data_IF_346772061370
#
_entry.id   IF_346772061370
#
_cell.length_a   1.000
_cell.length_b   1.000
_cell.length_c   1.000
_cell.angle_alpha   90.00
_cell.angle_beta   90.00
_cell.angle_gamma   90.00
#
_symmetry.space_group_name_H-M   'P 1'
#
loop_
_entity.id
_entity.type
_entity.pdbx_description
1 polymer ?
#
# COMPACT_ATOMS: atom_id res chain seq x y z
N UNK A 1 6.72 15.66 20.52
CA UNK A 1 7.19 15.16 19.78
C UNK A 1 7.75 15.86 18.65
N UNK A 2 8.87 16.14 17.75
CA UNK A 2 9.41 17.38 17.06
C UNK A 2 8.55 16.57 15.53
N UNK A 3 7.80 17.00 14.80
CA UNK A 3 7.08 16.34 13.98
C UNK A 3 8.15 17.18 12.75
N UNK A 4 8.05 16.38 11.22
CA UNK A 4 8.12 16.79 9.56
C UNK A 4 7.06 16.56 8.83
N UNK A 5 6.83 17.98 8.52
CA UNK A 5 5.99 18.22 6.87
C UNK A 5 6.67 17.27 5.49
N UNK A 6 5.96 16.47 5.37
CA UNK A 6 6.41 15.96 3.78
C UNK A 6 5.68 16.13 2.72
N UNK A 7 6.06 16.46 1.54
CA UNK A 7 5.42 16.87 0.39
C UNK A 7 5.23 15.92 -0.69
N UNK A 8 4.97 15.55 -1.28
CA UNK A 8 5.24 14.42 -2.43
C UNK A 8 4.49 14.67 -3.85
N UNK A 9 4.39 14.67 -4.83
CA UNK A 9 3.75 14.16 -6.00
C UNK A 9 4.46 13.40 -7.41
N UNK A 10 3.50 12.41 -8.17
CA UNK A 10 4.06 12.40 -9.60
C UNK A 10 4.72 12.88 -10.17
N UNK A 11 4.00 14.42 -10.02
CA UNK A 11 3.57 15.80 -11.19
C UNK A 11 4.86 16.51 -11.06
N UNK A 12 6.04 15.83 -11.97
CA UNK A 12 7.23 16.63 -11.71
C UNK A 12 7.50 18.38 -11.63
N UNK A 13 7.61 19.08 -10.51
CA UNK A 13 7.95 20.08 -10.64
C UNK A 13 6.74 21.12 -9.66
N UNK A 14 5.66 20.02 -9.57
CA UNK A 14 4.69 21.07 -8.57
C UNK A 14 4.81 20.66 -7.19
N UNK A 15 6.41 20.14 -6.55
CA UNK A 15 6.71 20.33 -5.12
C UNK A 15 7.58 21.36 -4.92
N UNK A 16 7.25 22.89 -4.49
CA UNK A 16 8.15 23.10 -4.43
C UNK A 16 8.10 24.03 -2.94
N UNK A 17 8.77 24.97 -2.44
CA UNK A 17 9.03 25.35 -1.16
C UNK A 17 8.24 26.65 -1.04
N UNK A 18 7.90 27.44 -2.01
CA UNK A 18 6.57 27.99 -2.01
C UNK A 18 5.24 27.57 -1.84
N UNK A 19 4.82 26.16 -2.86
CA UNK A 19 4.13 25.87 -2.73
C UNK A 19 3.10 24.79 -1.27
N UNK A 20 4.50 24.79 -0.81
CA UNK A 20 4.31 23.65 0.42
C UNK A 20 3.95 24.78 1.53
N UNK A 21 4.78 26.26 1.40
CA UNK A 21 4.72 26.87 2.74
C UNK A 21 2.87 27.50 2.61
N UNK A 22 2.31 27.65 1.30
CA UNK A 22 0.95 28.28 0.91
C UNK A 22 0.26 27.23 1.29
N UNK A 23 0.08 25.38 1.75
CA UNK A 23 -0.09 24.79 1.61
C UNK A 23 -0.08 24.70 3.43
N UNK A 24 0.88 24.78 3.86
CA UNK A 24 1.06 24.88 5.68
C UNK A 24 0.29 25.91 6.18
N UNK A 25 0.46 27.65 5.51
CA UNK A 25 -0.03 28.95 5.84
C UNK A 25 -1.58 28.75 5.57
N UNK A 26 -2.46 28.03 4.55
CA UNK A 26 -3.29 27.57 4.31
C UNK A 26 -4.24 26.73 5.69
N UNK A 27 -3.74 26.10 6.47
CA UNK A 27 -3.98 24.98 7.55
C UNK A 27 -3.27 25.73 8.95
N UNK A 28 -2.97 26.94 9.02
CA UNK A 28 -2.79 27.83 10.27
C UNK A 28 -1.48 27.29 10.83
N UNK A 29 -0.32 26.41 9.96
CA UNK A 29 0.78 25.73 10.59
C UNK A 29 1.76 26.82 9.97
N UNK A 30 2.53 27.22 11.12
CA UNK A 30 3.94 28.20 10.82
C UNK A 30 5.41 26.92 10.94
N UNK A 31 5.96 27.78 9.55
CA UNK A 31 7.22 26.76 9.11
C UNK A 31 8.32 27.87 8.91
N UNK A 32 9.53 27.07 9.41
CA UNK A 32 10.86 27.98 8.60
C UNK A 32 11.02 27.39 7.21
N UNK A 33 11.09 28.20 6.38
CA UNK A 33 11.51 27.78 5.28
C UNK A 33 12.48 27.34 4.74
N UNK A 34 14.04 28.08 5.66
CA UNK A 34 15.84 28.04 6.10
C UNK A 34 15.51 26.55 5.99
N UNK A 35 14.51 25.71 6.81
CA UNK A 35 14.72 24.47 7.39
C UNK A 35 14.78 23.48 6.21
N UNK A 36 14.13 23.82 4.79
CA UNK A 36 13.84 23.19 3.96
C UNK A 36 14.41 21.91 3.60
N UNK A 37 13.84 20.53 3.32
CA UNK A 37 14.94 19.96 2.75
C UNK A 37 14.26 19.10 1.63
N UNK A 38 14.89 18.93 0.33
CA UNK A 38 14.71 18.78 -1.16
C UNK A 38 15.19 16.94 -0.72
N UNK A 39 14.38 16.05 -1.05
CA UNK A 39 14.51 14.65 -1.17
C UNK A 39 14.56 14.08 -2.48
N UNK A 40 13.49 14.84 -3.72
CA UNK A 40 13.61 15.28 -4.64
C UNK A 40 13.54 16.45 -5.45
N UNK A 41 14.27 17.37 -6.44
CA UNK A 41 14.13 18.28 -6.89
C UNK A 41 12.91 18.52 -7.60
N UNK A 42 12.35 17.40 -8.12
CA UNK A 42 11.08 17.34 -8.68
C UNK A 42 9.99 16.81 -8.57
N UNK A 43 9.90 15.99 -6.98
CA UNK A 43 8.71 15.62 -7.02
C UNK A 43 8.23 15.59 -5.12
N UNK A 44 9.87 15.95 -4.69
CA UNK A 44 9.28 15.73 -2.80
C UNK A 44 10.32 16.81 -2.08
N UNK A 45 10.09 16.99 -1.17
CA UNK A 45 10.32 18.29 -0.15
C UNK A 45 9.97 17.87 1.34
N UNK A 46 10.84 17.94 2.14
CA UNK A 46 9.81 17.53 3.91
C UNK A 46 10.63 19.25 4.89
N UNK A 47 9.96 19.32 5.74
CA UNK A 47 10.74 20.35 6.69
C UNK A 47 10.41 20.22 8.08
N UNK A 48 10.71 20.61 8.79
CA UNK A 48 10.66 19.66 10.41
C UNK A 48 9.81 21.47 10.94
N UNK A 49 9.05 21.02 11.90
CA UNK A 49 7.82 21.94 12.12
C UNK A 49 8.27 22.31 13.59
N UNK A 50 7.91 23.79 13.50
CA UNK A 50 8.27 24.09 15.12
C UNK A 50 7.37 23.54 16.43
N UNK A 51 6.20 23.52 15.65
CA UNK A 51 5.10 23.08 16.55
C UNK A 51 4.22 21.89 16.13
N UNK A 52 3.55 21.00 17.31
CA UNK A 52 2.97 19.82 16.97
C UNK A 52 1.68 20.23 16.55
N UNK A 53 1.34 19.71 15.51
CA UNK A 53 -0.27 19.75 14.78
C UNK A 53 -0.56 18.89 14.56
N UNK A 54 -2.05 19.35 15.22
CA UNK A 54 -3.74 18.31 15.61
C UNK A 54 -4.06 17.85 14.59
N UNK A 55 -4.76 17.03 14.51
CA UNK A 55 -5.27 16.51 13.71
C UNK A 55 -5.97 16.62 12.80
N UNK A 56 -6.96 18.42 12.97
CA UNK A 56 -7.40 18.89 12.63
C UNK A 56 -6.97 19.39 11.29
N UNK A 57 -5.48 19.99 12.13
CA UNK A 57 -5.15 20.82 11.21
C UNK A 57 -4.03 19.81 10.27
N UNK A 58 -3.82 18.45 10.14
CA UNK A 58 -3.54 17.92 9.51
C UNK A 58 -4.07 17.23 8.51
N UNK A 59 -5.84 17.22 8.95
CA UNK A 59 -6.72 16.72 7.75
C UNK A 59 -7.22 18.45 6.61
N UNK A 60 -6.90 19.14 7.04
CA UNK A 60 -7.04 20.42 6.92
C UNK A 60 -6.02 20.74 5.75
N UNK A 61 -4.46 20.40 6.17
CA UNK A 61 -3.10 20.10 5.16
C UNK A 61 -3.37 19.24 3.95
N UNK A 62 -3.71 18.27 4.06
CA UNK A 62 -4.12 16.93 3.33
C UNK A 62 -5.46 17.57 2.49
N UNK A 63 -6.29 18.29 2.37
CA UNK A 63 -7.18 18.87 1.64
C UNK A 63 -7.27 20.08 0.87
N UNK A 64 -5.92 20.64 1.50
CA UNK A 64 -5.18 21.53 0.42
C UNK A 64 -4.35 21.22 -0.40
N UNK A 65 -3.38 20.23 -0.12
CA UNK A 65 -2.44 19.64 -0.86
C UNK A 65 -3.48 18.79 -2.20
N UNK A 66 -4.15 18.19 -1.17
CA UNK A 66 -5.37 17.45 -2.61
C UNK A 66 -5.42 18.45 -4.32
N UNK A 67 -5.97 19.56 -3.66
CA UNK A 67 -6.29 20.80 -4.56
C UNK A 67 -5.38 21.41 -5.49
N UNK A 68 -3.83 20.42 -5.04
CA UNK A 68 -3.12 21.19 -5.85
C UNK A 68 -2.34 19.61 -6.48
N UNK A 69 -2.79 18.79 -6.05
CA UNK A 69 -2.15 17.30 -6.48
C UNK A 69 -1.03 16.57 -5.59
N UNK A 70 -0.91 17.42 -4.50
CA UNK A 70 0.41 17.03 -3.66
C UNK A 70 -0.42 15.88 -2.77
N UNK A 71 0.62 15.49 -1.95
CA UNK A 71 0.30 14.77 -0.85
C UNK A 71 0.94 15.46 0.33
N UNK A 72 0.28 15.86 1.30
CA UNK A 72 0.72 16.55 2.34
C UNK A 72 0.60 15.96 3.44
N UNK A 73 1.67 15.07 4.15
CA UNK A 73 1.62 14.57 5.19
C UNK A 73 2.92 14.57 6.45
N UNK A 74 2.05 14.28 7.92
CA UNK A 74 2.73 14.82 9.01
C UNK A 74 3.39 13.18 9.47
N UNK A 75 4.77 13.32 9.64
CA UNK A 75 5.32 12.26 10.28
C UNK A 75 5.96 12.65 11.77
N UNK A 76 6.37 12.15 12.43
CA UNK A 76 7.50 11.86 13.13
C UNK A 76 8.80 12.36 12.88
N UNK A 77 9.99 13.46 13.19
CA UNK A 77 10.72 14.03 12.71
C UNK A 77 11.85 12.98 13.20
N UNK A 78 11.92 11.68 14.26
CA UNK A 78 12.80 10.74 14.72
C UNK A 78 11.80 9.70 14.43
N UNK A 79 13.05 8.26 14.16
CA UNK A 79 12.55 7.09 13.94
C UNK A 79 11.80 6.77 12.36
N UNK A 80 12.07 7.71 11.36
CA UNK A 80 11.33 7.61 9.85
C UNK A 80 11.54 6.09 9.10
N UNK A 81 12.66 5.87 9.54
CA UNK A 81 13.40 4.88 8.73
C UNK A 81 12.59 3.52 9.36
N UNK A 82 12.48 2.63 8.47
CA UNK A 82 11.42 1.39 8.80
C UNK A 82 12.17 -0.03 9.05
N UNK A 83 12.32 -0.84 9.39
CA UNK A 83 12.80 -1.91 9.41
C UNK A 83 12.03 -3.50 8.60
N UNK A 84 10.76 -3.40 8.84
CA UNK A 84 9.47 -3.67 8.47
C UNK A 84 8.84 -3.15 7.53
N UNK A 85 8.54 -4.08 6.28
CA UNK A 85 7.54 -3.33 5.23
C UNK A 85 6.54 -4.67 5.34
N UNK A 86 5.45 -4.28 5.56
CA UNK A 86 4.32 -5.29 4.78
C UNK A 86 3.05 -4.65 3.84
N UNK A 87 3.55 -4.96 2.59
CA UNK A 87 2.31 -4.37 1.07
C UNK A 87 1.13 -5.41 0.74
N UNK A 88 0.02 -4.73 0.76
CA UNK A 88 -0.77 -5.65 -0.17
C UNK A 88 -0.15 -5.66 -1.51
N UNK A 89 -1.04 -6.52 -1.89
CA UNK A 89 -0.87 -6.86 -3.50
C UNK A 89 -1.55 -5.58 -5.11
N UNK A 90 -3.26 -7.09 -4.36
CA UNK A 90 -3.76 -5.96 -5.71
C UNK A 90 -4.31 -4.54 -5.39
N UNK A 91 -4.40 -3.71 -6.64
CA UNK A 91 -4.33 -2.00 -6.38
C UNK A 91 -3.36 -1.60 -5.64
N UNK A 92 -2.32 -1.92 -4.97
CA UNK A 92 -1.37 -1.71 -4.03
C UNK A 92 -0.10 -1.75 -5.33
N UNK A 93 0.67 -2.92 -4.67
CA UNK A 93 1.86 -3.27 -6.02
C UNK A 93 1.59 -3.65 -7.58
N UNK A 94 0.43 -4.10 -7.23
CA UNK A 94 0.07 -4.18 -9.00
C UNK A 94 -1.11 -3.25 -8.78
N UNK A 95 -1.41 -2.62 -10.55
CA UNK A 95 -2.69 -1.86 -10.55
C UNK A 95 -4.05 -2.55 -10.20
N UNK A 96 -4.18 -4.05 -10.77
CA UNK A 96 -5.43 -4.52 -10.91
C UNK A 96 -5.79 -5.60 -9.99
N UNK A 97 -6.82 -6.26 -9.74
CA UNK A 97 -7.62 -6.98 -8.73
C UNK A 97 -7.36 -8.37 -9.32
N UNK A 98 -6.39 -9.22 -8.83
CA UNK A 98 -6.02 -10.40 -9.94
C UNK A 98 -7.20 -11.23 -10.04
N UNK A 99 -7.69 -11.41 -8.90
CA UNK A 99 -9.16 -12.10 -8.91
C UNK A 99 -10.25 -11.56 -10.03
N UNK A 100 -10.19 -10.68 -10.21
CA UNK A 100 -10.84 -9.93 -11.44
C UNK A 100 -10.58 -10.18 -12.81
N UNK A 101 -9.55 -9.96 -12.58
CA UNK A 101 -8.51 -10.04 -13.99
C UNK A 101 -9.23 -11.79 -14.73
N UNK A 102 -8.82 -12.42 -13.46
CA UNK A 102 -9.00 -14.05 -13.95
C UNK A 102 -10.27 -14.63 -14.21
N UNK A 103 -11.68 -13.52 -13.97
CA UNK A 103 -12.42 -13.45 -14.29
C UNK A 103 -13.02 -13.09 -15.18
N UNK A 104 -12.51 -11.76 -15.89
CA UNK A 104 -12.66 -11.39 -17.09
C UNK A 104 -11.89 -12.17 -18.03
N UNK A 105 -10.65 -13.04 -17.97
CA UNK A 105 -10.27 -13.87 -19.15
C UNK A 105 -10.90 -15.23 -19.12
N UNK A 106 -11.90 -15.42 -17.98
CA UNK A 106 -12.46 -16.67 -17.98
C UNK A 106 -13.82 -16.58 -18.38
N UNK A 107 -14.45 -15.58 -18.54
CA UNK A 107 -15.40 -14.97 -19.29
C UNK A 107 -16.84 -14.90 -17.95
N UNK A 108 -16.59 -14.75 -17.07
CA UNK A 108 -17.67 -15.28 -15.47
C UNK A 108 -17.54 -13.71 -15.33
N UNK A 109 -16.52 -12.38 -15.57
CA UNK A 109 -16.80 -11.51 -15.12
C UNK A 109 -18.42 -10.92 -14.63
N UNK A 110 -19.22 -11.10 -15.47
CA UNK A 110 -21.06 -10.59 -15.10
C UNK A 110 -21.16 -10.96 -13.76
N UNK A 111 -20.71 -12.68 -13.34
CA UNK A 111 -21.50 -13.67 -12.83
C UNK A 111 -20.76 -13.25 -11.47
N UNK A 112 -19.58 -12.55 -10.81
CA UNK A 112 -18.94 -12.76 -10.17
C UNK A 112 -19.13 -10.83 -9.53
N UNK A 113 -19.43 -10.16 -10.09
CA UNK A 113 -19.20 -8.86 -9.73
C UNK A 113 -20.96 -8.57 -8.82
N UNK A 114 -21.93 -9.46 -8.74
CA UNK A 114 -23.08 -9.62 -7.98
C UNK A 114 -22.07 -10.07 -6.62
N UNK A 115 -21.48 -11.09 -6.56
CA UNK A 115 -21.40 -11.58 -5.03
C UNK A 115 -20.22 -10.62 -4.22
N UNK A 116 -19.03 -9.93 -5.22
CA UNK A 116 -18.27 -8.91 -5.03
C UNK A 116 -18.94 -7.66 -4.30
N UNK A 117 -20.30 -7.00 -4.74
CA UNK A 117 -21.16 -6.26 -4.50
C UNK A 117 -21.63 -6.61 -3.21
N UNK A 118 -22.34 -7.96 -2.81
CA UNK A 118 -22.51 -8.36 -1.50
C UNK A 118 -21.39 -8.01 -0.64
N UNK A 119 -20.82 -8.79 -0.98
CA UNK A 119 -19.70 -8.86 0.22
C UNK A 119 -19.00 -6.75 0.40
N UNK A 120 -19.07 -5.98 -0.48
CA UNK A 120 -18.98 -5.21 0.04
C UNK A 120 -19.80 -3.76 0.82
N UNK A 121 -21.26 -5.00 0.59
CA UNK A 121 -22.67 -4.16 1.12
C UNK A 121 -22.17 -4.85 2.48
N UNK A 122 -21.45 -5.94 2.96
CA UNK A 122 -21.34 -6.27 4.47
C UNK A 122 -22.37 -7.80 4.44
N UNK A 123 -22.80 -8.03 3.26
CA UNK A 123 -24.05 -9.05 3.23
C UNK A 123 -23.35 -10.43 3.49
N UNK A 124 -22.22 -10.33 3.03
CA UNK A 124 -21.52 -11.80 2.85
C UNK A 124 -20.39 -11.41 3.99
N UNK A 125 -19.71 -12.39 4.27
CA UNK A 125 -18.71 -12.06 5.14
C UNK A 125 -17.36 -12.44 4.13
N UNK A 126 -16.11 -12.55 4.47
CA UNK A 126 -14.78 -12.67 3.64
C UNK A 126 -15.14 -14.20 2.63
N UNK A 127 -14.69 -14.63 3.99
CA UNK A 127 -14.64 -16.41 2.79
C UNK A 127 -15.39 -17.22 2.46
N UNK A 128 -16.83 -17.07 3.17
CA UNK A 128 -17.76 -16.92 1.77
C UNK A 128 -17.78 -16.72 0.81
N UNK A 129 -17.87 -15.13 1.00
CA UNK A 129 -17.89 -13.97 -0.59
C UNK A 129 -16.43 -14.96 -1.27
N UNK A 130 -15.10 -15.09 -1.17
CA UNK A 130 -14.32 -15.76 -1.25
C UNK A 130 -15.12 -17.11 -2.21
N UNK A 131 -15.04 -17.76 -1.72
CA UNK A 131 -15.48 -19.46 -1.50
C UNK A 131 -16.63 -19.35 -2.98
N UNK A 132 -17.50 -18.27 -2.41
CA UNK A 132 -18.52 -18.64 -3.91
C UNK A 132 -18.36 -17.72 -5.18
N UNK A 133 -17.17 -17.01 -5.41
CA UNK A 133 -16.34 -16.30 -6.34
C UNK A 133 -15.53 -17.49 -6.84
N UNK A 134 -14.58 -18.27 -6.08
CA UNK A 134 -13.93 -18.81 -6.70
C UNK A 134 -14.85 -20.85 -7.13
N UNK A 135 -16.06 -21.18 -6.64
CA UNK A 135 -16.67 -21.93 -6.94
C UNK A 135 -17.06 -21.61 -8.76
N UNK A 136 -17.09 -20.69 -9.11
CA UNK A 136 -17.68 -20.04 -10.37
C UNK A 136 -15.97 -20.14 -11.35
N UNK A 137 -14.72 -20.62 -10.88
CA UNK A 137 -13.89 -21.44 -11.63
C UNK A 137 -13.67 -22.42 -11.55
N UNK A 138 -14.32 -23.33 -11.31
CA UNK A 138 -14.12 -24.98 -11.08
C UNK A 138 -14.34 -25.19 -12.67
N UNK A 139 -13.37 -26.71 -12.63
CA UNK A 139 -13.22 -27.16 -14.21
C UNK A 139 -12.83 -26.18 -14.90
N UNK A 140 -12.34 -24.73 -15.01
CA UNK A 140 -11.43 -24.17 -15.99
C UNK A 140 -10.27 -24.35 -16.01
N UNK A 141 -9.62 -24.07 -17.30
CA UNK A 141 -8.34 -24.42 -17.25
C UNK A 141 -7.47 -23.65 -16.54
N UNK A 142 -6.53 -24.44 -15.88
CA UNK A 142 -5.56 -23.49 -15.27
C UNK A 142 -4.67 -22.12 -15.68
N UNK A 143 -4.67 -22.84 -17.01
CA UNK A 143 -3.58 -21.37 -17.37
C UNK A 143 -4.09 -20.16 -17.28
N UNK A 144 -5.56 -19.57 -16.88
CA UNK A 144 -5.94 -18.39 -16.67
C UNK A 144 -4.83 -18.07 -15.62
N UNK A 145 -4.09 -18.64 -15.01
CA UNK A 145 -3.23 -18.07 -13.90
C UNK A 145 -2.25 -17.16 -14.46
N UNK A 146 -1.66 -18.08 -15.44
CA UNK A 146 -0.46 -17.51 -16.55
C UNK A 146 -0.79 -16.69 -17.29
N UNK A 147 -2.00 -16.77 -17.29
CA UNK A 147 -2.58 -15.40 -18.51
C UNK A 147 -2.81 -14.02 -17.91
N UNK A 148 -3.46 -14.32 -16.79
CA UNK A 148 -3.79 -13.15 -15.62
C UNK A 148 -2.66 -12.88 -15.20
N UNK A 149 -1.36 -13.22 -14.75
CA UNK A 149 0.30 -13.23 -14.78
C UNK A 149 0.97 -12.38 -15.55
N UNK A 150 0.39 -12.60 -16.82
CA UNK A 150 1.01 -11.81 -18.30
C UNK A 150 0.73 -10.55 -18.31
N UNK A 151 -0.35 -10.25 -17.67
CA UNK A 151 -1.35 -8.91 -17.92
C UNK A 151 -1.15 -8.03 -16.55
N UNK A 152 0.49 -8.43 -15.66
CA UNK A 152 0.24 -8.15 -14.31
C UNK A 152 1.12 -6.62 -14.65
N UNK A 153 0.58 -5.57 -14.21
CA UNK A 153 0.96 -4.07 -14.06
C UNK A 153 1.54 -3.77 -12.96
N UNK A 154 3.14 -3.26 -12.82
CA UNK A 154 3.39 -2.60 -11.10
C UNK A 154 2.90 -1.40 -11.11
N UNK A 155 2.40 -0.89 -9.82
CA UNK A 155 2.48 0.06 -9.70
C UNK A 155 3.70 1.44 -9.85
N UNK A 156 3.60 2.01 -10.08
CA UNK A 156 5.04 3.19 -10.04
C UNK A 156 5.68 3.00 -8.73
N UNK A 157 6.80 2.85 -8.84
CA UNK A 157 7.56 2.89 -7.94
C UNK A 157 7.91 1.71 -7.04
N UNK A 158 6.83 0.48 -7.07
CA UNK A 158 6.78 -0.85 -6.54
C UNK A 158 8.00 -1.15 -5.97
N UNK A 159 8.89 -1.70 -7.01
CA UNK A 159 9.99 -2.39 -7.45
C UNK A 159 11.35 -1.36 -6.69
N UNK A 160 11.29 -0.31 -6.74
CA UNK A 160 11.99 1.06 -6.23
C UNK A 160 11.63 1.21 -4.65
N UNK A 161 10.89 1.20 -4.08
CA UNK A 161 10.01 1.12 -2.75
C UNK A 161 10.95 -0.05 -2.02
N UNK A 162 10.76 -1.78 -2.47
CA UNK A 162 10.48 -2.93 -1.96
C UNK A 162 12.62 -2.77 -1.70
N UNK A 163 13.02 -2.28 -3.06
CA UNK A 163 14.68 -2.53 -3.22
C UNK A 163 15.45 -1.23 -2.49
N UNK A 164 15.07 -0.41 -2.48
CA UNK A 164 15.42 0.40 -1.33
C UNK A 164 15.80 -0.30 0.27
N UNK A 165 14.49 -0.10 0.69
CA UNK A 165 14.40 -0.56 1.78
C UNK A 165 14.53 -1.98 2.47
N UNK A 166 15.32 -3.02 1.69
CA UNK A 166 15.85 -3.82 1.59
C UNK A 166 17.69 -3.49 1.25
N UNK A 167 17.79 -2.78 0.80
CA UNK A 167 18.90 -2.58 0.73
C UNK A 167 19.77 -1.42 1.93
N UNK A 168 18.71 -0.66 2.40
CA UNK A 168 18.59 -0.31 4.10
C UNK A 168 18.61 -1.02 5.24
N UNK A 169 18.51 -2.59 4.88
CA UNK A 169 18.38 -3.94 5.89
C UNK A 169 17.06 -4.17 5.96
N UNK A 170 15.74 -3.51 5.67
CA UNK A 170 14.34 -3.82 6.07
C UNK A 170 14.13 -5.37 5.48
N UNK A 171 13.12 -5.91 6.06
CA UNK A 171 12.40 -6.78 5.48
C UNK A 171 11.36 -6.67 5.13
N UNK A 172 11.17 -7.07 3.84
CA UNK A 172 9.94 -6.56 3.41
C UNK A 172 9.12 -7.59 2.79
N UNK A 173 8.04 -7.57 3.12
CA UNK A 173 6.92 -8.94 2.83
C UNK A 173 5.53 -8.53 2.49
N UNK A 174 5.11 -9.21 0.90
CA UNK A 174 3.94 -9.16 0.54
C UNK A 174 2.60 -10.31 0.92
N UNK A 175 1.81 -9.72 1.46
CA UNK A 175 0.57 -10.49 1.98
C UNK A 175 -0.62 -9.88 1.49
N UNK A 176 -1.89 -10.51 0.72
CA UNK A 176 -3.13 -10.74 -0.14
C UNK A 176 -3.53 -11.38 0.30
N UNK A 177 -4.58 -11.25 -0.11
CA UNK A 177 -5.90 -12.23 0.10
C UNK A 177 -6.09 -12.87 -1.55
N UNK A 178 -5.30 -12.73 -2.07
CA UNK A 178 -5.40 -13.20 -3.53
C UNK A 178 -4.43 -14.58 -3.84
N UNK A 179 -3.88 -14.72 -4.73
CA UNK A 179 -3.24 -16.44 -4.43
C UNK A 179 -2.09 -16.83 -4.73
N UNK A 180 -1.07 -17.27 -4.27
CA UNK A 180 0.23 -17.85 -4.29
C UNK A 180 1.08 -17.89 -5.34
N UNK A 181 0.09 -18.46 -6.36
CA UNK A 181 0.29 -18.52 -8.32
C UNK A 181 1.03 -17.01 -8.27
N UNK A 182 0.00 -16.25 -8.03
CA UNK A 182 0.43 -14.64 -8.82
C UNK A 182 1.35 -13.72 -7.63
N UNK A 183 1.15 -13.53 -6.03
CA UNK A 183 1.92 -13.30 -5.31
C UNK A 183 3.25 -13.28 -5.11
N UNK A 184 3.75 -14.91 -5.66
CA UNK A 184 4.85 -15.24 -5.52
C UNK A 184 5.80 -14.75 -6.78
N UNK A 185 5.46 -14.86 -8.05
CA UNK A 185 6.17 -14.54 -8.62
C UNK A 185 6.48 -12.71 -8.76
N UNK A 186 4.93 -12.26 -8.41
CA UNK A 186 5.08 -10.44 -8.24
C UNK A 186 6.18 -10.12 -7.37
N UNK A 187 6.03 -10.97 -5.83
CA UNK A 187 7.51 -10.65 -5.32
C UNK A 187 8.46 -10.60 -5.11
N UNK A 188 8.92 -12.06 -6.45
CA UNK A 188 9.87 -12.13 -7.01
C UNK A 188 10.47 -10.99 -7.41
N UNK A 189 9.65 -10.47 -8.52
CA UNK A 189 10.24 -9.71 -9.68
C UNK A 189 10.46 -8.47 -8.45
N UNK A 190 9.85 -7.74 -7.67
CA UNK A 190 9.93 -6.89 -6.92
C UNK A 190 11.33 -6.59 -6.10
N UNK A 191 11.60 -7.77 -5.47
CA UNK A 191 12.73 -8.05 -4.66
C UNK A 191 12.00 -8.54 -3.12
N UNK A 192 10.91 -8.75 -2.79
CA UNK A 192 10.38 -8.85 -1.62
C UNK A 192 11.01 -9.95 -0.40
N UNK A 193 11.55 -9.92 0.49
CA UNK A 193 11.49 -11.28 1.81
C UNK A 193 11.03 -12.77 1.61
N UNK A 194 9.32 -12.07 1.11
CA UNK A 194 8.43 -13.40 1.14
C UNK A 194 7.17 -12.91 1.10
N UNK A 195 6.18 -14.06 0.97
CA UNK A 195 4.99 -13.61 0.42
C UNK A 195 4.08 -14.44 1.14
N UNK A 196 2.48 -13.96 1.33
CA UNK A 196 1.69 -14.59 1.88
C UNK A 196 0.21 -14.37 0.94
N UNK A 197 -0.58 -16.00 0.96
CA UNK A 197 -1.52 -15.48 0.11
C UNK A 197 -2.50 -17.26 -0.23
N UNK A 198 -3.44 -17.28 -0.56
CA UNK A 198 -4.34 -17.76 -0.68
C UNK A 198 -3.23 -19.12 -1.34
N UNK A 199 -3.69 -20.06 -1.31
CA UNK A 199 -3.24 -21.66 -2.10
C UNK A 199 -4.29 -21.76 -2.89
N UNK A 200 -4.67 -21.35 -4.16
CA UNK A 200 -5.47 -22.26 -5.32
C UNK A 200 -5.25 -23.59 -5.47
N UNK A 201 -6.26 -24.60 -5.29
CA UNK A 201 -6.50 -26.35 -5.65
C UNK A 201 -6.76 -26.39 -7.05
N UNK A 202 -5.23 -26.70 -7.69
CA UNK A 202 -5.29 -27.04 -9.56
C UNK A 202 -4.99 -28.84 -9.49
N UNK A 203 -5.72 -29.64 -9.68
CA UNK A 203 -5.94 -31.12 -10.24
C UNK A 203 -6.35 -31.15 -12.23
N UNK A 204 -5.42 -32.02 -12.50
CA UNK A 204 -5.52 -31.73 -13.91
C UNK A 204 -5.20 -30.86 -14.82
N UNK A 205 -4.32 -30.02 -14.21
CA UNK A 205 -4.30 -29.01 -15.36
C UNK A 205 -5.41 -27.57 -15.47
N UNK A 206 -6.82 -28.00 -14.28
CA UNK A 206 -7.88 -27.33 -13.82
C UNK A 206 -8.28 -26.76 -12.15
N UNK A 207 -8.75 -25.38 -12.38
CA UNK A 207 -9.13 -24.82 -11.22
C UNK A 207 -10.27 -25.69 -10.62
N UNK A 208 -9.64 -26.13 -8.96
CA UNK A 208 -11.04 -26.78 -8.99
C UNK A 208 -11.83 -26.23 -7.97
N UNK A 209 -12.01 -24.82 -7.95
CA UNK A 209 -12.90 -23.56 -8.06
C UNK A 209 -12.77 -23.35 -6.14
N UNK A 210 -11.67 -23.61 -5.45
CA UNK A 210 -10.96 -23.09 -3.98
C UNK A 210 -10.00 -23.54 -4.23
N UNK A 211 -9.23 -23.04 -2.50
CA UNK A 211 -8.41 -22.97 -1.99
C UNK A 211 -8.39 -23.61 -1.01
N UNK A 212 -7.20 -24.25 -0.27
CA UNK A 212 -7.02 -24.48 0.35
C UNK A 212 -7.24 -23.99 1.75
N UNK A 213 -7.77 -24.73 3.24
CA UNK A 213 -8.00 -24.24 4.51
C UNK A 213 -6.50 -24.17 5.28
N UNK A 214 -6.31 -23.52 6.23
CA UNK A 214 -7.20 -22.08 6.62
C UNK A 214 -6.94 -20.97 5.33
N UNK A 215 -8.14 -20.15 5.09
CA UNK A 215 -7.82 -18.94 4.06
C UNK A 215 -7.33 -18.03 5.15
N UNK A 216 -6.77 -17.23 4.51
CA UNK A 216 -5.91 -15.82 4.54
C UNK A 216 -7.01 -14.74 4.70
N UNK A 217 -7.70 -14.26 5.88
CA UNK A 217 -9.06 -13.78 5.92
C UNK A 217 -8.10 -12.23 6.40
N UNK A 218 -9.44 -10.80 6.58
CA UNK A 218 -8.91 -9.56 6.08
C UNK A 218 -8.42 -9.57 7.63
N UNK A 219 -8.10 -10.50 8.91
CA UNK A 219 -6.98 -10.27 9.69
C UNK A 219 -5.84 -10.72 10.07
N UNK A 220 -6.01 -11.41 8.43
CA UNK A 220 -3.93 -12.05 8.68
C UNK A 220 -3.35 -11.19 8.33
N UNK A 221 -3.39 -9.99 7.30
CA UNK A 221 -1.93 -9.01 7.61
C UNK A 221 -1.87 -8.47 9.29
N UNK A 222 -2.77 -7.93 9.92
CA UNK A 222 -2.39 -7.55 11.27
C UNK A 222 -1.15 -8.74 12.13
N UNK A 223 -1.90 -9.84 11.71
CA UNK A 223 -1.41 -10.99 12.48
C UNK A 223 0.09 -11.35 11.85
N UNK A 224 0.30 -11.28 10.61
CA UNK A 224 1.55 -11.10 10.13
C UNK A 224 2.55 -9.96 10.28
N UNK A 225 2.14 -8.87 10.29
CA UNK A 225 2.56 -7.45 10.97
C UNK A 225 3.39 -7.74 12.30
N UNK A 226 2.09 -8.45 13.62
CA UNK A 226 2.88 -9.06 15.10
C UNK A 226 3.98 -10.24 15.00
N UNK A 227 3.83 -10.87 13.83
CA UNK A 227 4.55 -11.90 13.54
C UNK A 227 5.53 -12.09 13.57
N UNK A 228 6.24 -10.98 11.81
CA UNK A 228 7.31 -10.44 11.90
C UNK A 228 8.00 -9.61 12.65
N UNK A 229 7.70 -8.98 13.45
CA UNK A 229 7.58 -7.74 14.30
C UNK A 229 8.56 -8.44 15.82
N UNK A 230 7.89 -9.46 15.95
CA UNK A 230 8.18 -10.17 16.97
C UNK A 230 9.27 -11.30 16.66
N UNK A 231 9.23 -11.85 15.47
CA UNK A 231 10.31 -12.43 15.01
C UNK A 231 11.57 -11.84 14.58
N UNK A 232 11.75 -10.39 14.34
CA UNK A 232 12.81 -9.21 14.17
C UNK A 232 13.07 -8.32 15.55
N UNK A 233 11.95 -9.42 16.41
CA UNK A 233 12.85 -8.05 17.97
C UNK A 233 12.19 -6.73 17.66
N UNK A 234 11.88 -5.82 16.68
CA UNK A 234 10.99 -4.90 16.43
C UNK A 234 9.84 -4.40 17.27
N UNK A 235 9.19 -3.39 17.71
CA UNK A 235 8.06 -2.59 17.72
C UNK A 235 7.56 -2.63 16.15
N UNK A 236 6.45 -2.29 16.87
CA UNK A 236 5.11 -1.95 15.68
C UNK A 236 5.59 -0.24 14.94
N UNK A 237 5.58 0.29 16.10
CA UNK A 237 6.38 1.73 15.43
C UNK A 237 7.23 1.55 14.38
N UNK A 238 8.39 0.49 14.30
CA UNK A 238 9.43 0.74 13.35
C UNK A 238 9.09 -0.02 12.31
N UNK A 239 7.89 -0.47 12.20
CA UNK A 239 7.31 -1.42 11.17
C UNK A 239 6.67 -0.02 9.99
N UNK A 240 6.38 -0.10 8.54
CA UNK A 240 5.92 0.38 7.27
C UNK A 240 4.41 -0.43 7.07
N UNK A 241 3.34 -0.33 6.83
CA UNK A 241 2.26 -0.93 5.82
C UNK A 241 1.61 -0.17 4.85
N UNK A 242 1.08 -0.66 3.95
CA UNK A 242 0.81 -0.09 2.81
C UNK A 242 -0.29 -0.82 2.35
N UNK A 243 -1.24 -0.11 1.79
CA UNK A 243 -2.59 -0.74 0.97
C UNK A 243 -3.62 0.35 0.71
N UNK A 244 -4.36 -0.55 0.18
CA UNK A 244 -5.74 0.66 -0.41
C UNK A 244 -6.96 0.20 0.20
N UNK A 245 -7.77 -0.90 0.97
CA UNK A 245 -8.69 -1.37 0.88
C UNK A 245 -9.04 -1.85 2.39
N UNK A 246 -10.31 -1.98 2.65
CA UNK A 246 -10.86 -2.33 4.29
C UNK A 246 -10.17 -3.35 4.72
N UNK A 247 -9.58 -4.48 4.09
CA UNK A 247 -8.94 -5.56 4.58
C UNK A 247 -7.69 -4.96 5.08
N UNK A 248 -7.03 -3.76 4.94
CA UNK A 248 -5.67 -3.46 5.42
C UNK A 248 -5.77 -2.48 6.74
N UNK A 249 -7.00 -2.03 6.97
CA UNK A 249 -7.39 -1.07 8.57
C UNK A 249 -6.96 -1.59 9.12
N UNK A 250 -6.76 -3.03 9.62
CA UNK A 250 -6.14 -3.15 11.58
C UNK A 250 -4.68 -3.41 10.81
N UNK A 251 -4.10 -3.47 10.00
CA UNK A 251 -2.77 -3.84 9.69
C UNK A 251 -2.15 -2.22 9.70
N UNK A 252 -2.39 -1.29 9.17
CA UNK A 252 -2.70 0.36 8.84
C UNK A 252 -2.76 0.95 10.06
N UNK A 253 -3.21 0.83 11.15
CA UNK A 253 -3.74 1.22 12.16
C UNK A 253 -2.53 0.41 13.29
N UNK A 254 -2.09 -0.31 13.24
CA UNK A 254 -1.41 -0.77 14.38
C UNK A 254 0.33 -0.65 13.93
N UNK A 255 0.35 0.15 12.80
CA UNK A 255 1.75 -0.05 12.36
C UNK A 255 2.46 1.51 12.34
N UNK A 256 3.70 1.65 12.59
CA UNK A 256 4.28 2.78 12.85
C UNK A 256 4.15 4.00 11.96
N UNK A 257 4.24 3.32 10.54
CA UNK A 257 3.74 3.82 8.98
C UNK A 257 2.99 3.39 8.18
N UNK A 258 1.50 3.40 8.70
CA UNK A 258 0.07 2.86 7.97
C UNK A 258 0.17 3.99 7.21
N UNK A 259 0.32 3.48 5.94
CA UNK A 259 -0.35 4.34 4.61
C UNK A 259 -1.13 4.06 3.95
N UNK A 260 -2.16 4.80 3.52
CA UNK A 260 -3.13 4.41 2.78
C UNK A 260 -2.89 5.17 1.12
N UNK A 261 -2.93 3.80 0.60
CA UNK A 261 -2.28 4.06 -1.18
C UNK A 261 -3.74 4.13 -1.55
N UNK A 262 -3.88 4.99 -3.02
CA UNK A 262 -4.85 5.62 -3.77
C UNK A 262 -6.21 5.14 -3.25
N UNK A 263 -6.39 5.44 -2.06
CA UNK A 263 -6.95 4.05 -1.08
C UNK A 263 -9.15 4.64 -1.35
N UNK A 264 -9.03 3.72 -1.07
CA UNK A 264 -11.16 3.36 -1.00
C UNK A 264 -11.91 4.47 0.45
N UNK A 265 -12.24 5.21 0.32
CA UNK A 265 -12.92 6.47 1.06
C UNK A 265 -12.93 5.80 2.61
N UNK A 266 -13.23 4.86 3.03
CA UNK A 266 -12.92 4.13 4.51
C UNK A 266 -11.35 4.38 4.86
N UNK A 267 -10.09 3.91 4.12
CA UNK A 267 -8.96 4.49 4.55
C UNK A 267 -9.03 5.98 4.94
N UNK A 268 -9.52 6.47 3.81
CA UNK A 268 -8.94 8.12 3.60
C UNK A 268 -9.39 8.62 4.98
N UNK A 269 -10.68 8.60 5.48
CA UNK A 269 -11.14 8.86 6.69
C UNK A 269 -10.68 8.55 7.86
N UNK A 270 -9.65 7.49 8.03
CA UNK A 270 -8.93 6.57 9.20
C UNK A 270 -7.64 6.72 9.09
N UNK A 271 -7.02 6.64 8.47
CA UNK A 271 -5.36 6.73 8.06
C UNK A 271 -5.09 8.07 7.91
N UNK A 272 -3.93 8.30 8.90
CA UNK A 272 -3.49 9.70 8.53
C UNK A 272 -2.24 9.70 7.80
N UNK A 273 -1.59 9.23 7.17
CA UNK A 273 -0.82 9.16 6.15
C UNK A 273 -1.25 8.27 4.47
N UNK A 274 -1.04 9.36 3.89
CA UNK A 274 -1.67 9.08 2.61
C UNK A 274 -1.28 9.59 1.32
N UNK A 275 -0.94 8.70 0.26
CA UNK A 275 -0.19 8.98 -0.86
C UNK A 275 -1.59 8.49 -1.72
N UNK A 276 -1.79 9.63 -2.45
CA UNK A 276 -2.90 9.96 -3.06
C UNK A 276 -2.80 10.34 -5.04
N UNK A 277 -1.39 11.06 -4.77
CA UNK A 277 -0.72 11.68 -5.78
C UNK A 277 0.79 11.20 -5.90
N UNK A 278 0.82 10.65 -5.72
CA UNK A 278 2.96 9.96 -5.37
C UNK A 278 2.54 8.29 -5.61
N UNK A 279 3.13 8.17 -6.83
CA UNK A 279 3.27 6.65 -6.68
C UNK A 279 4.00 5.66 -4.86
N UNK A 280 4.51 4.76 -5.21
CA UNK A 280 5.13 4.25 -4.14
C UNK A 280 6.27 4.65 -3.78
N UNK A 281 6.53 5.34 -4.44
CA UNK A 281 7.94 6.17 -3.69
C UNK A 281 8.04 6.96 -2.88
N UNK A 282 6.65 7.26 -2.44
CA UNK A 282 6.03 8.88 -1.29
C UNK A 282 6.38 7.90 -0.17
N UNK A 283 6.10 6.46 0.23
CA UNK A 283 6.50 5.81 1.23
C UNK A 283 8.21 6.13 1.26
N UNK A 284 8.91 6.30 0.37
CA UNK A 284 10.45 6.20 0.97
C UNK A 284 10.69 7.80 1.54
N UNK A 285 10.12 8.87 0.47
CA UNK A 285 10.05 10.22 1.00
C UNK A 285 9.53 10.11 2.66
N UNK A 286 8.46 9.61 3.44
CA UNK A 286 7.70 9.83 4.45
C UNK A 286 9.17 9.11 5.27
N UNK A 287 9.52 8.24 5.00
CA UNK A 287 11.42 8.00 5.41
C UNK A 287 11.81 8.60 5.87
N UNK A 288 12.22 9.69 4.73
CA UNK A 288 13.35 10.38 4.79
C UNK A 288 14.47 10.18 3.79
N UNK A 289 14.44 9.37 2.80
CA UNK A 289 15.11 8.99 2.23
C UNK A 289 15.28 10.52 1.04
N UNK A 290 16.27 10.43 0.38
CA UNK A 290 16.59 11.19 -1.16
C UNK A 290 16.70 10.28 -2.42
N UNK A 291 15.90 10.97 -3.47
CA UNK A 291 15.80 10.30 -4.26
C UNK A 291 17.35 9.42 -4.90
N UNK A 292 18.07 9.98 -4.60
CA UNK A 292 19.77 9.67 -4.73
C UNK A 292 20.19 8.04 -4.11
N UNK A 293 18.89 7.96 -3.02
CA UNK A 293 19.51 6.45 -1.99
C UNK A 293 18.60 5.74 -2.84
N UNK A 294 18.12 5.91 -4.31
CA UNK A 294 16.65 5.26 -4.51
C UNK A 294 17.37 4.43 -5.56
N UNK A 295 17.40 2.70 -5.55
CA UNK A 295 17.97 1.47 -5.91
C UNK A 295 16.21 1.37 -7.19
N UNK A 296 16.56 1.45 -8.01
CA UNK A 296 15.64 1.42 -9.66
C UNK A 296 15.65 -0.30 -10.02
N UNK A 297 14.70 -0.15 -10.26
CA UNK A 297 14.38 -1.64 -10.60
C UNK A 297 14.93 -1.80 -12.19
#
# INVERSE_FOLDING_TARGET
MHQTAVFSSSTRGSVTAEIASGILGAAGIDADLAAVRVLDEAHALDLPLPETVDVDDMATLRARGDLQGIDANIVPSEGRSKQLLIADMDSTVITSESLDDMARLAGIADAILPITTRAMRGELDFEPALDARLALFAGKPASLVDEALAEVEFSGGATTLVRTMRAAGASCYLVSGGFTVITAPVAKQCGFTGTHANHLEIEGGKLLGKVRKPVLDSGAKARYLAHYCAELGIAPAEAACIGDGANDLDMLEAAGFGVAFHSKPLLREKIPLQLNHTDLTGLLYLQGYTADAFISG
#
